data_IF_333693728467
#
_entry.id   IF_333693728467
#
_cell.length_a   1.000
_cell.length_b   1.000
_cell.length_c   1.000
_cell.angle_alpha   90.00
_cell.angle_beta   90.00
_cell.angle_gamma   90.00
#
_symmetry.space_group_name_H-M   'P 1'
#
loop_
_entity.id
_entity.type
_entity.pdbx_description
1 polymer ?
#
# COMPACT_ATOMS: atom_id res chain seq x y z
N UNK A 1 -29.77 25.79 -3.80
CA UNK A 1 -29.20 27.01 -4.33
C UNK A 1 -27.34 27.15 -4.29
N UNK A 2 -26.76 26.70 -3.72
CA UNK A 2 -25.35 26.89 -2.74
C UNK A 2 -24.73 25.56 -3.33
N UNK A 3 -25.07 24.09 -3.20
CA UNK A 3 -25.48 22.84 -3.86
C UNK A 3 -25.08 22.85 -5.24
N UNK A 4 -25.96 23.45 -6.28
CA UNK A 4 -26.17 23.68 -7.39
C UNK A 4 -24.61 24.79 -7.91
N UNK A 5 -24.36 26.10 -7.31
CA UNK A 5 -23.46 26.75 -7.64
C UNK A 5 -21.74 26.10 -7.26
N UNK A 6 -22.21 25.18 -6.01
CA UNK A 6 -20.28 23.98 -6.31
C UNK A 6 -20.46 23.35 -6.87
N UNK A 7 -21.25 23.16 -7.96
CA UNK A 7 -21.43 21.66 -9.02
C UNK A 7 -20.90 22.42 -9.81
N UNK A 8 -21.70 23.34 -10.76
CA UNK A 8 -21.01 24.41 -11.55
C UNK A 8 -19.92 24.92 -11.38
N UNK A 9 -19.36 25.53 -10.37
CA UNK A 9 -18.23 26.11 -9.80
C UNK A 9 -16.99 24.87 -10.15
N UNK A 10 -17.43 23.33 -9.82
CA UNK A 10 -16.65 22.43 -9.92
C UNK A 10 -16.52 21.93 -11.70
N UNK A 11 -17.70 22.15 -11.96
CA UNK A 11 -17.59 21.79 -13.76
C UNK A 11 -16.68 22.72 -14.37
N UNK A 12 -16.66 23.80 -14.21
CA UNK A 12 -16.49 24.98 -14.74
C UNK A 12 -14.27 24.98 -14.46
N UNK A 13 -14.38 24.45 -13.16
CA UNK A 13 -12.99 23.97 -12.62
C UNK A 13 -12.11 23.56 -13.89
N UNK A 14 -12.89 21.87 -13.88
CA UNK A 14 -12.22 20.37 -14.44
C UNK A 14 -12.04 21.03 -16.52
N UNK A 15 -13.07 21.56 -16.85
CA UNK A 15 -12.88 22.33 -18.11
C UNK A 15 -11.62 23.35 -18.75
N UNK A 16 -11.85 23.93 -17.88
CA UNK A 16 -10.43 24.86 -17.55
C UNK A 16 -8.96 24.70 -17.63
N UNK A 17 -9.49 23.40 -16.49
CA UNK A 17 -7.89 23.18 -16.15
C UNK A 17 -7.74 21.86 -17.76
N UNK A 18 -8.60 21.15 -18.24
CA UNK A 18 -8.32 20.76 -19.69
C UNK A 18 -8.38 21.11 -20.86
N UNK A 19 -8.93 22.49 -21.00
CA UNK A 19 -8.16 23.93 -21.52
C UNK A 19 -7.13 24.09 -22.11
N UNK A 20 -6.99 24.26 -20.43
CA UNK A 20 -5.61 24.82 -20.53
C UNK A 20 -4.49 23.68 -20.23
N UNK A 21 -4.53 22.55 -20.57
CA UNK A 21 -3.72 21.56 -21.37
C UNK A 21 -3.71 21.55 -22.43
N UNK A 22 -4.50 21.80 -22.99
CA UNK A 22 -5.25 21.55 -24.48
C UNK A 22 -4.36 22.61 -25.00
N UNK A 23 -4.24 23.78 -24.46
CA UNK A 23 -3.38 25.23 -25.28
C UNK A 23 -2.03 24.75 -25.52
N UNK A 24 -1.32 24.34 -24.35
CA UNK A 24 0.07 24.46 -24.25
C UNK A 24 0.77 22.71 -25.49
N UNK A 25 -0.24 22.12 -26.01
CA UNK A 25 0.30 21.12 -27.37
C UNK A 25 -0.80 21.71 -28.48
N UNK A 26 -0.02 21.43 -29.18
CA UNK A 26 -0.43 21.31 -31.14
C UNK A 26 -1.07 20.18 -31.42
N UNK A 27 -2.33 20.47 -31.02
CA UNK A 27 -3.63 18.95 -31.43
C UNK A 27 -3.69 18.93 -32.49
N UNK A 28 -2.60 19.52 -33.75
CA UNK A 28 -2.75 19.45 -34.95
C UNK A 28 -2.12 18.10 -35.71
N UNK A 29 -1.10 18.08 -35.01
CA UNK A 29 -0.01 16.85 -35.08
C UNK A 29 -0.27 15.42 -33.76
N UNK A 30 -0.19 14.38 -34.89
CA UNK A 30 -0.61 13.10 -34.21
C UNK A 30 0.01 12.83 -32.87
N UNK A 31 1.40 13.17 -32.74
CA UNK A 31 2.20 13.62 -31.16
C UNK A 31 1.69 14.42 -30.27
N UNK A 32 1.62 15.64 -30.69
CA UNK A 32 0.76 16.38 -30.00
C UNK A 32 -0.65 16.05 -29.32
N UNK A 33 -1.66 15.89 -30.20
CA UNK A 33 -2.74 14.79 -29.89
C UNK A 33 -2.68 13.73 -28.72
N UNK A 34 -1.70 13.29 -28.73
CA UNK A 34 -1.00 12.00 -28.30
C UNK A 34 -0.93 12.63 -26.46
N UNK A 35 0.18 13.39 -26.50
CA UNK A 35 0.76 14.14 -25.73
C UNK A 35 -0.66 15.05 -24.96
N UNK A 36 -1.31 15.86 -25.58
CA UNK A 36 -2.29 16.29 -24.81
C UNK A 36 -3.32 15.10 -24.28
N UNK A 37 -4.02 14.09 -24.60
CA UNK A 37 -4.52 13.02 -24.11
C UNK A 37 -3.24 12.81 -23.13
N UNK A 38 -2.85 12.73 -22.98
CA UNK A 38 -1.72 11.91 -21.73
C UNK A 38 -2.13 13.04 -20.63
N UNK A 39 -2.00 14.32 -20.85
CA UNK A 39 -2.19 15.61 -20.07
C UNK A 39 -3.46 15.51 -19.22
N UNK A 40 -4.48 15.47 -20.53
CA UNK A 40 -6.04 15.70 -19.91
C UNK A 40 -6.22 14.41 -19.30
N UNK A 41 -5.95 13.10 -19.59
CA UNK A 41 -6.47 12.20 -18.70
C UNK A 41 -5.80 12.21 -17.14
N UNK A 42 -4.49 12.84 -17.19
CA UNK A 42 -4.17 13.25 -15.51
C UNK A 42 -4.71 14.13 -14.92
N UNK A 43 -5.46 15.28 -15.58
CA UNK A 43 -6.38 16.18 -15.30
C UNK A 43 -8.22 15.18 -14.51
N UNK A 44 -8.15 13.85 -15.21
CA UNK A 44 -9.55 13.42 -15.19
C UNK A 44 -9.25 12.05 -13.88
N UNK A 45 -7.79 11.90 -13.84
CA UNK A 45 -6.93 11.04 -12.88
C UNK A 45 -7.11 11.38 -11.53
N UNK A 46 -7.35 12.84 -11.48
CA UNK A 46 -7.12 13.68 -9.66
C UNK A 46 -9.09 13.71 -9.37
N UNK A 47 -9.71 13.19 -10.25
CA UNK A 47 -11.19 13.69 -10.06
C UNK A 47 -11.70 12.30 -9.80
N UNK A 48 -12.57 12.28 -8.07
CA UNK A 48 -12.90 11.54 -7.59
C UNK A 48 -14.01 10.46 -7.40
N UNK A 49 -15.14 11.23 -8.85
CA UNK A 49 -16.07 10.71 -9.31
C UNK A 49 -16.23 9.86 -10.49
N UNK A 50 -17.03 8.54 -9.99
CA UNK A 50 -16.61 7.85 -11.31
C UNK A 50 -17.11 8.58 -12.31
N UNK A 51 -18.69 8.88 -12.29
CA UNK A 51 -19.66 9.16 -13.02
C UNK A 51 -18.81 10.67 -14.19
N UNK A 52 -18.19 11.76 -13.20
CA UNK A 52 -17.36 13.09 -13.83
C UNK A 52 -16.25 12.44 -15.06
N UNK A 53 -15.72 11.09 -14.39
CA UNK A 53 -14.42 10.81 -15.29
C UNK A 53 -14.95 10.01 -16.38
N UNK A 54 -15.99 9.93 -16.67
CA UNK A 54 -16.50 9.19 -17.51
C UNK A 54 -17.31 10.35 -18.69
N UNK A 55 -18.27 10.55 -17.92
CA UNK A 55 -18.75 11.97 -18.67
C UNK A 55 -17.42 12.66 -19.56
N UNK A 56 -16.38 13.38 -18.75
CA UNK A 56 -15.10 14.11 -19.32
C UNK A 56 -14.43 12.57 -20.57
N UNK A 57 -14.27 11.65 -20.28
CA UNK A 57 -13.52 10.98 -20.87
C UNK A 57 -14.41 10.73 -22.40
N UNK A 58 -15.53 11.01 -22.28
CA UNK A 58 -16.33 10.60 -23.65
C UNK A 58 -16.20 12.35 -24.63
N UNK A 59 -15.94 13.62 -23.68
CA UNK A 59 -16.27 14.87 -24.24
C UNK A 59 -14.65 15.02 -24.96
N UNK A 60 -13.66 14.19 -24.04
CA UNK A 60 -12.20 14.00 -24.84
C UNK A 60 -12.20 13.42 -25.97
N UNK A 61 -12.93 12.25 -26.01
CA UNK A 61 -12.87 11.31 -27.11
C UNK A 61 -13.82 12.19 -28.36
N UNK A 62 -14.92 12.68 -28.29
CA UNK A 62 -15.18 13.23 -29.81
C UNK A 62 -14.31 14.28 -29.47
N UNK A 63 -13.77 15.33 -28.74
CA UNK A 63 -13.01 16.22 -29.13
C UNK A 63 -11.42 15.94 -30.20
N UNK A 64 -11.19 14.62 -29.85
CA UNK A 64 -9.79 14.67 -30.24
C UNK A 64 -10.26 13.15 -31.32
N UNK A 65 -10.90 12.28 -31.58
CA UNK A 65 -11.67 11.53 -32.52
C UNK A 65 -11.11 10.12 -32.07
N UNK A 66 -10.89 9.79 -30.18
CA UNK A 66 -10.48 8.90 -30.30
C UNK A 66 -11.48 8.22 -29.29
N UNK A 67 -10.98 6.59 -29.78
CA UNK A 67 -12.29 5.86 -28.53
C UNK A 67 -12.25 6.00 -26.99
N UNK A 68 -13.53 6.60 -26.26
CA UNK A 68 -13.72 6.23 -25.11
C UNK A 68 -12.97 5.69 -24.28
N UNK A 69 -13.00 4.35 -24.62
CA UNK A 69 -12.49 2.95 -23.48
C UNK A 69 -10.82 3.06 -23.61
N UNK A 70 -10.67 3.38 -24.64
CA UNK A 70 -8.54 4.09 -24.51
C UNK A 70 -8.61 5.40 -23.59
N UNK A 71 -9.46 6.15 -23.65
CA UNK A 71 -9.33 7.41 -22.76
C UNK A 71 -9.56 6.56 -21.16
N UNK A 72 -10.15 6.10 -20.66
CA UNK A 72 -10.80 5.45 -19.38
C UNK A 72 -9.76 4.69 -19.15
N UNK A 73 -9.46 3.85 -19.91
CA UNK A 73 -8.02 2.93 -19.55
C UNK A 73 -6.59 3.37 -19.28
N UNK A 74 -6.35 4.69 -20.50
CA UNK A 74 -5.35 5.21 -19.84
C UNK A 74 -5.71 6.09 -18.45
N UNK A 75 -6.57 6.77 -18.12
CA UNK A 75 -7.30 7.45 -16.80
C UNK A 75 -6.72 6.49 -15.34
N UNK A 76 -7.60 5.39 -15.66
CA UNK A 76 -7.39 4.18 -14.52
C UNK A 76 -5.93 3.97 -14.03
N UNK A 77 -5.14 3.60 -15.34
CA UNK A 77 -3.84 3.63 -14.99
C UNK A 77 -2.77 4.18 -14.62
N UNK A 78 -3.13 5.84 -14.75
CA UNK A 78 -2.68 6.98 -14.68
C UNK A 78 -3.22 7.14 -12.63
N UNK A 79 -4.09 6.63 -12.52
CA UNK A 79 -5.12 6.91 -11.15
C UNK A 79 -4.37 5.43 -10.08
N UNK A 80 -3.95 4.49 -10.77
CA UNK A 80 -3.32 3.36 -10.16
C UNK A 80 -1.88 4.00 -9.72
N UNK A 81 -0.82 4.72 -10.42
CA UNK A 81 -0.07 5.01 -10.44
C UNK A 81 0.21 6.09 -9.54
N UNK A 82 -1.20 7.27 -9.61
CA UNK A 82 -1.05 8.62 -8.35
C UNK A 82 -0.85 7.65 -7.25
N UNK A 83 -1.99 7.16 -7.18
CA UNK A 83 -2.30 6.06 -5.32
C UNK A 83 -0.81 5.83 -5.24
N UNK A 84 0.34 4.89 -5.75
CA UNK A 84 1.01 4.14 -6.20
C UNK A 84 2.70 5.15 -5.31
N UNK A 85 2.25 6.48 -6.14
CA UNK A 85 3.36 7.43 -5.67
C UNK A 85 2.90 7.87 -3.83
N UNK A 86 1.84 8.33 -4.10
CA UNK A 86 1.08 9.06 -2.80
C UNK A 86 1.34 8.26 -2.04
N UNK A 87 1.30 6.72 -2.23
CA UNK A 87 1.53 5.49 -0.87
C UNK A 87 2.68 5.30 -0.65
N UNK A 88 3.97 5.52 -1.63
CA UNK A 88 5.12 5.82 -1.16
C UNK A 88 5.99 6.77 -1.03
N UNK A 89 5.59 8.04 -1.17
CA UNK A 89 5.14 9.40 -1.31
C UNK A 89 5.10 9.68 0.74
N UNK A 90 3.73 9.09 1.19
CA UNK A 90 3.19 8.99 2.47
C UNK A 90 4.60 8.05 3.29
N UNK A 91 4.86 7.20 2.85
CA UNK A 91 5.78 6.09 3.37
C UNK A 91 7.12 7.05 3.49
N UNK A 92 7.54 7.76 2.41
CA UNK A 92 9.35 8.40 2.90
C UNK A 92 8.75 9.78 3.55
N UNK A 93 7.45 10.34 3.83
CA UNK A 93 7.29 11.57 4.64
C UNK A 93 7.57 10.33 6.25
N UNK A 94 6.81 9.46 6.41
CA UNK A 94 6.86 8.86 7.67
C UNK A 94 8.16 7.92 8.38
N UNK A 95 8.89 8.20 7.39
CA UNK A 95 10.38 7.69 7.64
C UNK A 95 10.90 8.81 7.54
N UNK A 96 10.77 9.82 7.33
CA UNK A 96 11.71 10.94 7.42
C UNK A 96 11.72 10.99 9.14
N UNK A 97 10.07 11.55 9.21
CA UNK A 97 9.80 11.95 10.82
C UNK A 97 10.13 10.78 12.29
N UNK A 98 10.63 10.07 11.75
CA UNK A 98 10.86 8.71 12.43
C UNK A 98 12.18 8.53 12.90
N UNK A 99 13.20 8.72 11.60
CA UNK A 99 14.76 8.56 11.76
C UNK A 99 15.51 9.61 12.53
N UNK A 100 14.75 10.40 13.58
CA UNK A 100 15.53 11.21 14.62
C UNK A 100 15.17 10.60 15.86
N UNK A 101 14.27 10.15 16.18
CA UNK A 101 13.94 9.12 17.66
C UNK A 101 14.14 8.22 17.74
N UNK A 102 14.99 7.88 18.51
CA UNK A 102 15.62 6.54 19.43
C UNK A 102 14.00 6.02 20.02
N UNK A 103 13.39 4.77 19.19
CA UNK A 103 12.29 3.86 19.71
C UNK A 103 12.83 3.23 20.42
N UNK A 104 12.47 3.22 21.91
CA UNK A 104 12.83 2.85 22.64
C UNK A 104 12.00 1.53 23.33
N UNK A 105 11.30 1.35 22.40
CA UNK A 105 9.39 0.52 22.08
C UNK A 105 9.99 -0.40 21.63
N UNK A 106 10.69 -0.56 20.44
CA UNK A 106 10.74 -0.90 18.81
C UNK A 106 12.30 -0.89 18.08
N UNK A 107 13.27 -0.84 19.08
CA UNK A 107 14.44 -0.03 18.59
C UNK A 107 14.51 -0.92 17.00
N UNK A 108 14.63 -2.02 16.62
CA UNK A 108 14.84 -2.77 15.37
C UNK A 108 13.97 -2.21 15.00
N UNK A 109 12.75 -1.72 14.98
CA UNK A 109 11.96 -0.91 14.01
C UNK A 109 12.70 0.38 12.77
N UNK A 110 13.76 0.85 12.95
CA UNK A 110 14.59 1.94 12.53
C UNK A 110 15.20 0.62 11.72
N UNK A 111 15.74 -0.03 11.84
CA UNK A 111 16.91 -0.95 10.67
C UNK A 111 15.82 -1.30 9.87
N UNK A 112 14.75 -2.27 10.38
CA UNK A 112 13.98 -3.19 9.94
C UNK A 112 12.69 -2.15 9.27
N UNK A 113 12.87 -1.00 8.97
CA UNK A 113 11.61 -0.42 8.49
C UNK A 113 10.50 -0.98 7.91
N UNK A 114 10.53 -1.39 6.59
CA UNK A 114 9.81 -1.79 5.58
C UNK A 114 9.24 -2.99 6.38
N UNK A 115 9.71 -3.89 7.04
CA UNK A 115 9.18 -4.99 7.86
C UNK A 115 8.55 -4.75 8.98
N UNK A 116 8.87 -3.99 9.96
CA UNK A 116 8.53 -3.88 10.86
C UNK A 116 6.76 -2.94 10.46
N UNK A 117 7.00 -1.85 9.52
CA UNK A 117 4.99 -1.89 9.28
C UNK A 117 4.55 -2.78 8.81
N UNK A 118 5.19 -3.64 7.94
CA UNK A 118 4.06 -5.14 7.49
C UNK A 118 3.35 -5.64 8.74
N UNK A 119 4.64 -5.69 10.06
CA UNK A 119 4.27 -6.73 10.56
C UNK A 119 2.91 -5.72 11.78
N UNK A 120 3.33 -4.38 12.02
CA UNK A 120 2.40 -3.54 12.43
C UNK A 120 1.25 -3.61 11.67
N UNK A 121 0.92 -3.66 10.44
CA UNK A 121 -0.03 -3.67 9.36
C UNK A 121 -0.84 -5.04 9.94
N UNK A 122 -0.14 -6.29 9.53
CA UNK A 122 -0.88 -7.18 9.82
C UNK A 122 -1.11 -7.33 11.41
N UNK A 123 -0.94 -7.11 12.10
CA UNK A 123 -1.26 -6.78 13.62
C UNK A 123 -2.63 -6.32 13.86
N UNK A 124 -2.64 -5.08 12.96
CA UNK A 124 -3.63 -4.14 13.00
C UNK A 124 -5.06 -4.79 12.47
N UNK A 125 -4.18 -5.11 11.18
CA UNK A 125 -5.45 -6.14 10.15
C UNK A 125 -6.75 -7.43 11.32
N UNK A 126 -5.45 -8.28 11.67
CA UNK A 126 -5.67 -9.40 12.87
C UNK A 126 -7.01 -8.69 14.09
N UNK A 127 -6.42 -7.44 14.45
CA UNK A 127 -7.22 -6.75 15.50
C UNK A 127 -8.48 -6.44 15.28
N UNK A 128 -8.62 -5.88 13.97
CA UNK A 128 -9.84 -5.65 13.20
C UNK A 128 -10.39 -6.96 12.89
N UNK A 129 -10.05 -8.12 12.15
CA UNK A 129 -10.60 -9.02 11.52
C UNK A 129 -10.21 -10.26 12.11
N UNK A 130 -10.61 -11.10 13.05
CA UNK A 130 -9.89 -11.98 14.06
C UNK A 130 -9.74 -13.15 13.09
N UNK A 131 -10.77 -13.67 12.10
CA UNK A 131 -11.02 -14.81 10.98
C UNK A 131 -10.16 -14.76 10.38
N UNK A 132 -9.36 -13.45 9.90
CA UNK A 132 -8.03 -13.93 9.00
C UNK A 132 -6.78 -14.38 10.11
N UNK A 133 -7.12 -15.02 11.02
CA UNK A 133 -6.06 -15.60 11.68
C UNK A 133 -6.29 -16.90 11.27
N UNK A 134 -7.11 -17.51 10.87
CA UNK A 134 -6.96 -19.05 10.23
C UNK A 134 -6.27 -19.27 8.63
N UNK A 135 -6.14 -18.09 7.77
CA UNK A 135 -5.35 -17.91 6.91
C UNK A 135 -3.73 -17.19 7.25
N UNK A 136 -3.58 -16.68 8.28
CA UNK A 136 -2.50 -16.19 8.83
C UNK A 136 -1.62 -17.18 9.26
N UNK A 137 -2.14 -18.13 10.30
CA UNK A 137 -1.47 -18.83 11.43
C UNK A 137 -0.44 -19.90 10.73
N UNK A 138 -1.15 -20.33 8.89
CA UNK A 138 -0.81 -21.78 8.28
C UNK A 138 0.41 -21.13 7.46
N UNK A 139 0.71 -20.15 7.75
CA UNK A 139 2.05 -18.91 6.81
C UNK A 139 2.76 -18.29 7.24
N UNK A 140 2.71 -18.23 8.41
CA UNK A 140 3.18 -16.90 9.49
C UNK A 140 3.31 -17.24 11.20
N UNK A 141 4.88 -17.54 11.21
CA UNK A 141 4.60 -18.12 13.15
C UNK A 141 5.45 -17.10 13.23
N UNK A 142 5.29 -17.03 14.99
CA UNK A 142 6.10 -15.60 15.86
C UNK A 142 7.14 -15.52 15.62
N UNK A 143 7.98 -16.57 15.11
CA UNK A 143 9.72 -16.47 15.01
C UNK A 143 9.89 -15.99 13.88
N UNK A 144 9.00 -15.73 13.10
CA UNK A 144 9.15 -15.04 11.41
C UNK A 144 9.00 -13.38 11.84
N UNK A 145 8.47 -12.83 12.58
CA UNK A 145 8.77 -11.73 13.02
C UNK A 145 9.91 -11.26 13.31
N UNK A 146 10.83 -10.27 12.51
CA UNK A 146 12.08 -9.59 12.54
C UNK A 146 11.80 -8.52 14.03
N UNK A 147 11.23 -7.79 14.52
CA UNK A 147 11.15 -6.83 15.29
C UNK A 147 10.77 -7.79 16.80
N UNK A 148 11.18 -7.51 17.89
CA UNK A 148 10.89 -8.55 18.96
C UNK A 148 9.44 -7.77 19.87
N UNK A 149 9.21 -6.83 19.60
CA UNK A 149 8.01 -5.68 19.85
C UNK A 149 6.81 -6.06 19.58
N UNK A 150 6.40 -6.09 18.20
CA UNK A 150 5.96 -6.57 17.57
C UNK A 150 5.17 -8.32 17.44
N UNK A 151 6.56 -9.16 17.83
CA UNK A 151 6.48 -10.24 18.16
C UNK A 151 5.27 -10.69 19.14
N UNK A 152 5.89 -10.15 20.49
CA UNK A 152 5.04 -10.06 21.15
C UNK A 152 3.76 -9.36 20.94
N UNK A 153 3.74 -8.28 20.55
CA UNK A 153 1.98 -8.39 20.04
C UNK A 153 1.81 -9.03 19.60
N UNK A 154 2.15 -9.68 18.35
CA UNK A 154 1.31 -11.16 17.62
C UNK A 154 0.90 -11.95 18.66
N UNK A 155 1.89 -12.16 19.12
CA UNK A 155 1.77 -13.20 20.05
C UNK A 155 0.51 -13.23 21.63
N UNK A 156 0.18 -12.06 21.46
CA UNK A 156 -0.47 -11.76 22.67
C UNK A 156 -2.04 -11.76 21.88
N UNK A 157 -2.09 -11.00 20.45
CA UNK A 157 -3.34 -10.71 19.46
C UNK A 157 -3.55 -12.11 19.49
N UNK A 158 -2.98 -12.86 18.83
CA UNK A 158 -3.55 -14.50 18.25
C UNK A 158 -3.78 -15.66 19.25
N UNK A 159 -2.64 -14.87 20.81
CA UNK A 159 -3.64 -16.01 22.04
C UNK A 159 -5.04 -15.65 22.33
N UNK A 160 -5.36 -13.97 22.19
CA UNK A 160 -6.87 -13.93 22.60
C UNK A 160 -7.57 -14.49 21.76
N UNK A 161 -7.49 -14.47 20.34
CA UNK A 161 -8.20 -15.05 18.88
C UNK A 161 -8.46 -16.67 19.07
N UNK A 162 -7.31 -16.91 19.62
CA UNK A 162 -7.23 -18.89 19.89
C UNK A 162 -8.53 -18.97 21.48
N UNK A 163 -8.31 -18.16 22.44
CA UNK A 163 -8.64 -18.24 23.31
C UNK A 163 -10.53 -17.67 22.96
N UNK A 164 -11.02 -17.26 21.96
CA UNK A 164 -11.90 -16.85 21.71
C UNK A 164 -12.81 -15.27 22.18
N UNK A 165 -11.77 -15.10 22.65
CA UNK A 165 -11.81 -13.55 23.62
C UNK A 165 -11.64 -12.76 22.58
N UNK A 166 -12.37 -11.32 23.24
CA UNK A 166 -12.12 -10.37 22.39
C UNK A 166 -10.83 -9.11 22.17
N UNK A 167 -10.57 -9.27 20.56
CA UNK A 167 -9.48 -8.34 20.61
C UNK A 167 -9.43 -7.16 20.35
N UNK A 168 -9.97 -6.45 21.76
CA UNK A 168 -9.65 -5.25 21.81
C UNK A 168 -8.34 -4.51 22.72
N UNK A 169 -8.24 -2.99 22.69
CA UNK A 169 -6.98 -2.69 23.40
C UNK A 169 -7.09 -2.76 24.88
N UNK A 170 -8.30 -3.19 25.53
CA UNK A 170 -8.17 -3.39 26.92
C UNK A 170 -8.00 -5.14 27.06
N UNK A 171 -7.97 -5.55 26.35
CA UNK A 171 -8.07 -7.46 26.35
C UNK A 171 -6.39 -7.43 26.18
N UNK A 172 -6.00 -7.03 25.34
CA UNK A 172 -4.23 -6.53 25.02
C UNK A 172 -3.88 -6.04 26.29
N UNK A 173 -4.00 -4.62 26.92
CA UNK A 173 -3.27 -4.18 28.24
C UNK A 173 -2.84 -5.13 29.29
N UNK A 174 -2.96 -5.78 29.70
CA UNK A 174 -2.82 -6.47 30.63
C UNK A 174 -1.13 -7.63 30.56
N UNK A 175 -1.12 -7.41 29.20
CA UNK A 175 0.42 -8.16 28.48
C UNK A 175 1.46 -6.85 28.55
N UNK A 176 1.09 -5.58 28.91
CA UNK A 176 2.40 -4.45 28.09
C UNK A 176 2.30 -3.47 29.15
N UNK A 177 3.25 -2.63 29.08
CA UNK A 177 3.69 -1.21 29.33
C UNK A 177 2.29 -0.02 29.22
N UNK A 178 2.01 1.07 29.94
CA UNK A 178 1.62 2.08 29.04
C UNK A 178 1.78 2.66 27.76
N UNK A 179 3.35 3.26 28.14
CA UNK A 179 4.07 3.27 27.00
C UNK A 179 3.68 2.48 25.61
N UNK A 180 4.04 0.89 25.74
CA UNK A 180 4.07 -0.25 24.70
C UNK A 180 2.23 0.14 24.63
N UNK A 181 1.31 0.59 25.14
CA UNK A 181 -0.33 0.51 24.81
C UNK A 181 -0.27 1.70 24.28
N UNK A 182 0.48 2.71 24.29
CA UNK A 182 0.18 4.00 23.51
C UNK A 182 1.01 3.61 22.00
N UNK A 183 1.47 2.56 22.03
CA UNK A 183 2.25 2.27 20.65
C UNK A 183 1.65 1.23 20.15
N UNK A 184 0.41 0.68 20.68
CA UNK A 184 -0.19 -0.59 19.88
C UNK A 184 -1.33 0.28 19.94
N UNK A 185 -2.17 1.42 20.07
CA UNK A 185 -3.06 1.88 19.91
C UNK A 185 -2.86 3.02 18.56
N UNK A 186 -1.43 3.19 18.14
CA UNK A 186 -1.13 3.77 16.56
C UNK A 186 -1.18 2.38 16.18
N UNK A 187 -0.87 1.52 16.11
CA UNK A 187 -0.26 0.23 15.04
C UNK A 187 -2.01 0.21 14.72
N UNK A 188 -3.06 0.19 16.14
CA UNK A 188 -4.71 0.00 15.66
C UNK A 188 -5.05 0.45 15.09
N UNK A 189 -4.76 1.96 14.92
CA UNK A 189 -5.46 3.27 13.50
C UNK A 189 -4.95 2.66 12.36
N UNK A 190 -3.82 1.94 12.10
CA UNK A 190 -3.83 1.78 10.74
C UNK A 190 -4.56 1.38 9.91
N UNK A 191 -5.33 0.38 10.74
CA UNK A 191 -6.59 0.48 10.10
C UNK A 191 -7.34 0.98 9.40
N UNK A 192 -7.83 1.91 9.61
CA UNK A 192 -8.55 2.78 8.74
C UNK A 192 -8.05 3.59 7.73
N UNK A 193 -6.64 3.71 7.28
CA UNK A 193 -6.07 3.80 6.20
C UNK A 193 -5.95 2.47 5.22
N UNK A 194 -6.34 1.40 5.54
CA UNK A 194 -5.99 0.39 4.57
C UNK A 194 -6.95 -0.26 4.17
N UNK A 195 -7.16 -0.96 3.65
CA UNK A 195 -7.98 -2.03 2.27
C UNK A 195 -8.56 -2.90 3.14
N UNK A 196 -8.25 -3.51 3.93
CA UNK A 196 -8.78 -4.45 5.28
C UNK A 196 -8.71 -5.75 4.48
N UNK A 197 -8.47 -5.94 3.09
CA UNK A 197 -8.55 -7.24 2.65
C UNK A 197 -7.33 -8.36 2.83
N UNK A 198 -7.70 -9.38 2.31
CA UNK A 198 -6.80 -11.07 2.28
C UNK A 198 -5.79 -10.70 1.28
N UNK A 199 -5.97 -9.69 0.03
CA UNK A 199 -4.86 -9.60 -0.52
C UNK A 199 -3.28 -8.62 0.29
N UNK A 200 -4.20 -7.38 0.86
CA UNK A 200 -3.11 -6.89 1.81
C UNK A 200 -2.31 -7.85 2.74
N UNK A 201 -3.34 -8.53 3.10
CA UNK A 201 -2.40 -9.85 4.21
C UNK A 201 -1.54 -10.47 3.60
N UNK A 202 -1.61 -11.01 2.31
CA UNK A 202 -0.17 -11.71 1.65
C UNK A 202 0.65 -10.80 1.35
N UNK A 203 0.33 -9.26 1.16
CA UNK A 203 1.57 -8.74 0.85
C UNK A 203 2.14 -8.26 2.08
N UNK A 204 1.90 -8.26 2.94
CA UNK A 204 2.22 -8.12 5.09
C UNK A 204 3.07 -9.34 4.87
N UNK A 205 2.41 -10.42 4.85
CA UNK A 205 3.16 -11.88 5.03
C UNK A 205 4.27 -12.01 3.90
N UNK A 206 4.25 -11.72 2.68
CA UNK A 206 5.52 -11.83 2.27
C UNK A 206 6.52 -10.69 2.07
N UNK A 207 6.39 -9.28 2.54
CA UNK A 207 7.37 -8.71 2.70
C UNK A 207 8.13 -9.26 4.81
N UNK A 208 7.11 -9.60 5.42
CA UNK A 208 7.67 -10.51 6.59
C UNK A 208 8.89 -11.36 6.33
N UNK A 209 8.35 -12.00 5.72
CA UNK A 209 9.41 -13.72 4.85
C UNK A 209 10.44 -13.28 4.50
N UNK A 210 10.34 -12.61 3.28
CA UNK A 210 11.20 -11.55 2.55
C UNK A 210 12.27 -11.23 3.21
N UNK A 211 12.17 -10.05 4.44
CA UNK A 211 13.12 -10.05 5.19
C UNK A 211 13.39 -10.73 6.26
N UNK A 212 13.03 -12.01 7.00
CA UNK A 212 13.85 -12.75 7.33
C UNK A 212 14.78 -13.82 6.23
N UNK A 213 14.10 -14.18 5.29
CA UNK A 213 15.38 -14.90 4.63
C UNK A 213 16.70 -13.60 4.29
N UNK A 214 16.35 -12.98 3.88
CA UNK A 214 17.45 -11.82 3.57
C UNK A 214 18.48 -11.55 5.45
N UNK A 215 17.72 -12.07 6.25
CA UNK A 215 18.40 -11.43 7.73
C UNK A 215 19.49 -13.24 8.01
N UNK A 216 18.67 -14.17 7.22
CA UNK A 216 19.15 -15.45 7.13
C UNK A 216 20.52 -15.70 6.21
N UNK A 217 20.48 -14.98 5.25
CA UNK A 217 21.59 -15.16 4.42
C UNK A 217 22.50 -14.32 4.66
N UNK A 218 22.19 -13.10 5.58
CA UNK A 218 23.36 -12.26 6.09
C UNK A 218 24.32 -12.96 7.33
N UNK A 219 23.75 -14.47 8.19
CA UNK A 219 24.28 -15.12 8.93
C UNK A 219 24.46 -16.39 8.98
N UNK A 220 24.91 -16.37 7.66
CA UNK A 220 25.10 -18.39 6.89
C UNK A 220 25.53 -19.19 7.80
N UNK A 221 26.44 -18.94 8.96
CA UNK A 221 26.90 -19.83 9.92
C UNK A 221 25.67 -20.93 10.75
N UNK A 222 24.40 -19.65 10.76
CA UNK A 222 22.90 -20.40 11.60
C UNK A 222 22.01 -20.85 10.93
N UNK A 223 22.21 -21.11 9.51
CA UNK A 223 21.58 -21.96 8.56
C UNK A 223 21.98 -23.65 7.88
N UNK A 224 21.12 -24.62 8.11
CA UNK A 224 21.22 -25.35 7.63
C UNK A 224 21.37 -25.48 5.79
N UNK A 225 22.38 -26.45 5.69
CA UNK A 225 22.80 -26.00 4.14
C UNK A 225 21.15 -26.23 3.07
N UNK A 226 20.46 -27.38 3.99
CA UNK A 226 19.15 -27.04 3.36
C UNK A 226 18.07 -26.07 3.10
N UNK A 227 18.58 -25.04 4.08
CA UNK A 227 17.73 -23.59 4.45
C UNK A 227 18.39 -22.76 2.87
N UNK A 228 19.62 -22.50 3.21
CA UNK A 228 20.41 -21.61 2.15
C UNK A 228 20.10 -22.36 0.49
N UNK A 229 19.85 -23.31 0.10
CA UNK A 229 19.95 -23.92 -1.00
C UNK A 229 18.26 -23.84 -1.56
N UNK A 230 17.30 -23.64 -0.80
CA UNK A 230 15.64 -23.00 -0.69
C UNK A 230 15.41 -21.77 -0.56
N UNK A 231 16.63 -21.33 -0.27
CA UNK A 231 16.45 -19.29 -0.26
C UNK A 231 16.75 -19.11 -1.27
N UNK A 232 18.44 -19.51 -1.97
CA UNK A 232 18.47 -19.56 -3.40
C UNK A 232 17.67 -19.93 -4.74
N UNK A 233 16.88 -20.40 -4.39
CA UNK A 233 15.54 -21.27 -5.41
C UNK A 233 14.93 -20.50 -5.83
N UNK A 234 14.37 -19.50 -3.97
CA UNK A 234 13.16 -18.73 -4.56
C UNK A 234 13.84 -17.47 -4.97
N UNK A 235 15.05 -16.60 -4.54
CA UNK A 235 15.88 -15.57 -5.08
C UNK A 235 15.12 -15.73 -6.68
N UNK A 236 15.95 -17.41 -7.55
CA UNK A 236 16.68 -17.21 -8.48
C UNK A 236 14.91 -16.93 -9.36
N UNK A 237 13.73 -17.81 -8.69
CA UNK A 237 12.61 -17.89 -8.99
C UNK A 237 12.05 -16.61 -9.22
N UNK A 238 11.97 -15.49 -7.99
CA UNK A 238 12.21 -14.03 -8.32
C UNK A 238 12.09 -13.59 -9.72
N UNK A 239 13.75 -13.93 -9.81
CA UNK A 239 14.25 -12.86 -11.22
C UNK A 239 14.02 -13.43 -12.30
N UNK A 240 13.43 -14.30 -12.06
CA UNK A 240 12.90 -14.99 -13.50
C UNK A 240 11.25 -14.38 -13.80
N UNK A 241 10.64 -14.12 -12.72
CA UNK A 241 9.12 -13.42 -12.89
C UNK A 241 9.33 -11.80 -13.26
N UNK A 242 10.51 -11.14 -12.67
CA UNK A 242 10.84 -9.92 -12.76
C UNK A 242 11.41 -10.11 -14.16
N UNK A 243 11.84 -10.82 -15.24
CA UNK A 243 12.70 -10.65 -16.45
C UNK A 243 11.48 -11.03 -17.62
N UNK A 244 10.46 -11.71 -17.45
CA UNK A 244 9.11 -11.77 -18.08
C UNK A 244 8.15 -10.54 -18.28
N UNK A 245 8.46 -9.52 -17.75
CA UNK A 245 7.73 -8.48 -17.72
C UNK A 245 8.38 -6.99 -18.61
N UNK A 246 9.39 -7.21 -19.09
CA UNK A 246 10.21 -6.23 -19.75
C UNK A 246 9.87 -6.54 -21.70
N UNK A 247 9.60 -7.96 -21.77
CA UNK A 247 9.43 -8.01 -23.27
C UNK A 247 8.00 -8.39 -23.90
N UNK A 248 7.25 -7.25 -23.39
CA UNK A 248 6.04 -7.05 -24.50
C UNK A 248 5.41 -4.96 -24.63
#
# INVERSE_FOLDING_TARGET
ERFKQLLEQAENDVEYRIEKEKSRFDVTTPDGKVDYLKAACGVLATLNEPVQREIYAGRLAEDVGVDKLAIINQTEKMRKQIRRNQSQKQFKEMVQGSAGRNDTINPQRAEHLRCAKAEEGLIALLMLNPDYYSYVGQRLKPEDFVTDFNRRVYIAVTGLIIDKKNVDLTSVSGFFTPEEMGRIAGIQTLCSKSSNTLEECNDYISVILEEKEKMALQKPSEMSAEGISRAFERLAAKKNKGSKHEEF
#
